data_IF_312857222410
#
_entry.id   IF_312857222410
#
_cell.length_a   1.000
_cell.length_b   1.000
_cell.length_c   1.000
_cell.angle_alpha   90.00
_cell.angle_beta   90.00
_cell.angle_gamma   90.00
#
_symmetry.space_group_name_H-M   'P 1'
#
loop_
_entity.id
_entity.type
_entity.pdbx_description
1 polymer ?
#
# COMPACT_ATOMS: atom_id res chain seq x y z
N UNK A 1 19.59 52.16 16.62
CA UNK A 1 21.04 53.21 16.62
C UNK A 1 21.96 52.75 17.47
N UNK A 2 22.42 51.69 17.20
CA UNK A 2 24.56 51.43 17.39
C UNK A 2 24.93 51.17 15.93
N UNK A 3 26.19 51.59 15.37
CA UNK A 3 26.32 51.65 14.11
C UNK A 3 28.16 50.93 14.39
N UNK A 4 28.23 49.81 13.52
CA UNK A 4 29.15 49.53 13.20
C UNK A 4 30.50 48.69 13.20
N UNK A 5 31.11 47.91 13.10
CA UNK A 5 32.13 47.48 12.61
C UNK A 5 32.61 45.97 11.94
N UNK A 6 32.79 46.53 10.62
CA UNK A 6 33.01 45.26 9.82
C UNK A 6 34.18 45.64 8.53
N UNK A 7 35.48 44.72 9.25
CA UNK A 7 36.12 44.70 7.89
C UNK A 7 37.06 42.96 8.59
N UNK A 8 36.29 42.91 6.95
CA UNK A 8 36.50 41.29 6.49
C UNK A 8 38.30 41.62 5.58
N UNK A 9 39.23 41.47 5.65
CA UNK A 9 40.01 41.15 4.60
C UNK A 9 39.81 39.89 4.19
N UNK A 10 39.80 39.61 2.47
CA UNK A 10 39.59 39.11 1.68
C UNK A 10 41.38 38.64 1.69
N UNK A 11 41.59 36.91 1.69
CA UNK A 11 42.94 36.43 1.13
C UNK A 11 42.37 35.53 0.27
N UNK A 12 42.73 35.58 -1.37
CA UNK A 12 42.59 34.69 -2.34
C UNK A 12 43.54 33.49 -1.66
N UNK A 13 43.12 32.01 -2.29
CA UNK A 13 44.12 30.98 -2.31
C UNK A 13 44.67 30.60 -3.65
N UNK A 14 46.28 30.39 -2.83
CA UNK A 14 47.31 30.53 -3.76
C UNK A 14 47.39 29.09 -4.61
N UNK A 15 47.19 29.09 -6.27
CA UNK A 15 47.20 27.91 -6.65
C UNK A 15 48.57 27.06 -7.39
N UNK A 16 49.13 25.67 -6.27
CA UNK A 16 50.28 25.46 -6.78
C UNK A 16 49.52 24.00 -7.60
N UNK A 17 50.77 23.56 -8.50
CA UNK A 17 50.62 22.41 -9.56
C UNK A 17 51.69 21.87 -9.31
N UNK A 18 51.15 20.66 -8.55
CA UNK A 18 52.66 19.62 -8.65
C UNK A 18 52.48 18.74 -9.49
N UNK A 19 52.78 18.88 -10.75
CA UNK A 19 53.36 17.64 -11.91
C UNK A 19 54.13 16.59 -11.27
N UNK A 20 53.54 15.58 -11.23
CA UNK A 20 54.75 14.38 -11.08
C UNK A 20 54.27 13.26 -12.07
N UNK A 21 55.72 13.46 -12.71
CA UNK A 21 56.25 12.87 -13.61
C UNK A 21 56.26 10.48 -14.22
N UNK A 22 55.55 10.59 -15.13
CA UNK A 22 55.31 9.47 -15.84
C UNK A 22 57.08 8.72 -15.67
N UNK A 23 57.24 7.50 -15.27
CA UNK A 23 58.14 6.07 -15.17
C UNK A 23 57.31 5.12 -15.77
N UNK A 24 58.11 5.16 -17.34
CA UNK A 24 57.57 3.74 -18.27
C UNK A 24 59.05 2.85 -18.04
N UNK A 25 58.62 1.70 -17.54
CA UNK A 25 59.53 0.53 -17.32
C UNK A 25 58.53 -0.57 -17.81
N UNK A 26 59.32 -0.83 -19.29
CA UNK A 26 58.89 -2.39 -20.03
C UNK A 26 59.76 -3.66 -19.47
N UNK A 27 58.57 -4.50 -19.73
CA UNK A 27 59.13 -6.12 -19.80
C UNK A 27 59.56 -6.77 -18.91
N UNK A 28 58.51 -7.59 -18.34
CA UNK A 28 58.78 -9.33 -18.81
C UNK A 28 57.56 -10.30 -18.63
N UNK A 29 57.23 -10.90 -19.25
CA UNK A 29 56.67 -12.64 -19.29
C UNK A 29 56.83 -13.40 -18.25
N UNK A 30 55.92 -13.92 -17.69
CA UNK A 30 55.91 -15.12 -16.98
C UNK A 30 54.44 -15.71 -16.57
N UNK A 31 53.70 -16.76 -17.21
CA UNK A 31 52.67 -17.81 -17.03
C UNK A 31 52.73 -17.95 -15.49
N UNK A 32 52.14 -18.19 -14.83
CA UNK A 32 51.64 -19.08 -14.02
C UNK A 32 49.91 -19.12 -13.43
N UNK A 33 49.03 -19.90 -14.35
CA UNK A 33 47.59 -20.25 -13.79
C UNK A 33 48.00 -20.38 -12.06
N UNK A 34 47.37 -19.39 -11.30
CA UNK A 34 46.43 -19.73 -10.05
C UNK A 34 44.77 -19.64 -10.17
N UNK A 35 44.22 -20.40 -9.76
CA UNK A 35 43.05 -20.68 -9.67
C UNK A 35 42.89 -19.62 -8.74
N UNK A 36 42.31 -18.52 -8.39
CA UNK A 36 41.53 -17.56 -7.82
C UNK A 36 40.41 -18.29 -7.35
N UNK A 37 40.37 -19.31 -6.05
CA UNK A 37 39.48 -19.49 -5.37
C UNK A 37 38.44 -18.29 -4.57
N UNK A 38 37.29 -17.83 -5.01
CA UNK A 38 36.17 -16.99 -4.61
C UNK A 38 35.86 -17.49 -3.62
N UNK A 39 36.52 -16.36 -2.54
CA UNK A 39 35.56 -16.60 -1.26
C UNK A 39 34.48 -16.15 -1.27
N UNK A 40 33.25 -17.12 -1.22
CA UNK A 40 31.59 -16.71 -1.34
C UNK A 40 31.67 -15.84 0.32
N UNK A 41 31.28 -14.61 -0.51
CA UNK A 41 30.61 -13.78 0.73
C UNK A 41 29.18 -14.29 0.81
N UNK A 42 28.90 -14.24 2.44
CA UNK A 42 28.00 -15.01 2.53
C UNK A 42 26.34 -14.43 2.68
N UNK A 43 25.91 -14.69 1.73
CA UNK A 43 24.33 -14.28 1.90
C UNK A 43 23.67 -13.80 2.98
N UNK A 44 23.18 -12.67 2.78
CA UNK A 44 22.13 -12.23 4.21
C UNK A 44 20.82 -12.90 4.11
N UNK A 45 20.50 -13.39 3.22
CA UNK A 45 19.16 -14.13 2.83
C UNK A 45 19.21 -15.63 3.29
N UNK A 46 18.86 -15.89 5.10
CA UNK A 46 18.69 -16.98 5.23
C UNK A 46 16.98 -17.08 5.79
N UNK A 47 16.40 -17.76 4.41
CA UNK A 47 14.89 -17.73 4.40
C UNK A 47 14.66 -18.99 3.01
N UNK A 48 15.74 -19.28 2.37
CA UNK A 48 16.29 -20.54 1.02
C UNK A 48 15.90 -21.99 1.34
N UNK A 49 15.28 -22.33 2.29
CA UNK A 49 15.13 -23.76 2.05
C UNK A 49 13.44 -24.44 2.35
N UNK A 50 12.46 -23.16 0.94
CA UNK A 50 11.37 -24.10 1.12
C UNK A 50 11.48 -23.32 -0.49
N UNK A 51 11.67 -24.35 -1.12
CA UNK A 51 11.77 -24.38 -2.40
C UNK A 51 10.09 -25.39 -3.37
N UNK A 52 9.67 -23.94 -3.08
CA UNK A 52 8.13 -23.92 -4.06
C UNK A 52 8.48 -23.30 -5.63
N UNK A 53 8.96 -24.40 -6.25
CA UNK A 53 8.87 -24.14 -7.88
C UNK A 53 7.75 -23.06 -8.48
N UNK A 54 8.39 -21.97 -8.66
CA UNK A 54 7.19 -21.28 -9.93
C UNK A 54 7.78 -21.85 -11.39
N UNK A 55 6.73 -22.77 -11.56
CA UNK A 55 6.39 -22.71 -12.98
C UNK A 55 5.67 -21.80 -13.35
N UNK A 56 6.01 -21.41 -14.79
CA UNK A 56 5.64 -21.07 -15.73
C UNK A 56 3.81 -20.74 -15.60
N UNK A 57 3.35 -19.50 -16.54
CA UNK A 57 2.36 -19.61 -17.06
C UNK A 57 1.46 -20.42 -17.71
N UNK A 58 0.57 -20.61 -17.30
CA UNK A 58 -0.59 -21.66 -18.19
C UNK A 58 -1.91 -21.40 -17.70
N UNK A 59 -2.58 -20.53 -18.52
CA UNK A 59 -4.35 -20.45 -18.34
C UNK A 59 -5.49 -20.78 -17.71
N UNK A 60 -5.85 -19.67 -16.69
CA UNK A 60 -7.20 -19.92 -16.10
C UNK A 60 -8.06 -19.36 -17.20
N UNK A 61 -9.11 -20.05 -17.37
CA UNK A 61 -10.48 -20.23 -17.58
C UNK A 61 -11.38 -19.50 -17.09
N UNK A 62 -11.50 -18.10 -18.15
CA UNK A 62 -12.61 -17.03 -18.03
C UNK A 62 -14.03 -17.49 -17.58
N UNK A 63 -14.47 -17.93 -16.66
CA UNK A 63 -15.72 -18.22 -16.48
C UNK A 63 -16.77 -17.15 -16.71
N UNK A 64 -17.01 -16.54 -18.16
CA UNK A 64 -17.99 -16.00 -18.03
C UNK A 64 -19.20 -16.29 -18.18
N UNK A 65 -20.41 -16.18 -16.55
CA UNK A 65 -21.54 -16.17 -16.48
C UNK A 65 -22.30 -15.13 -17.51
N UNK A 66 -22.72 -15.64 -18.46
CA UNK A 66 -23.20 -14.75 -19.61
C UNK A 66 -24.51 -14.64 -18.74
N UNK A 67 -24.96 -13.70 -17.78
CA UNK A 67 -26.71 -13.26 -17.39
C UNK A 67 -27.06 -12.21 -18.88
N UNK A 68 -27.25 -12.78 -19.77
CA UNK A 68 -28.42 -12.54 -20.66
C UNK A 68 -29.83 -12.16 -20.39
N UNK A 69 -29.82 -11.07 -19.38
CA UNK A 69 -31.22 -10.52 -19.27
C UNK A 69 -31.57 -9.44 -20.54
N UNK A 70 -32.14 -9.75 -21.52
CA UNK A 70 -32.84 -9.16 -22.34
C UNK A 70 -34.14 -8.23 -21.88
N UNK A 71 -33.69 -7.08 -21.27
CA UNK A 71 -35.11 -6.21 -21.11
C UNK A 71 -35.68 -5.56 -22.10
N UNK A 72 -36.61 -6.57 -22.52
CA UNK A 72 -37.80 -5.96 -23.25
C UNK A 72 -38.16 -4.85 -23.26
N UNK A 73 -37.67 -3.73 -23.76
CA UNK A 73 -38.47 -1.93 -24.14
C UNK A 73 -39.93 -2.24 -23.88
N UNK A 74 -40.26 -2.74 -22.73
CA UNK A 74 -41.81 -2.31 -22.56
C UNK A 74 -42.28 -0.90 -22.17
N UNK A 75 -42.77 0.01 -23.47
CA UNK A 75 -43.15 1.52 -23.47
C UNK A 75 -44.43 0.82 -22.73
N UNK A 76 -44.68 1.46 -21.15
CA UNK A 76 -45.64 1.41 -20.49
C UNK A 76 -46.32 2.97 -20.53
N UNK A 77 -47.72 2.74 -21.52
CA UNK A 77 -48.82 3.90 -21.77
C UNK A 77 -49.28 5.11 -20.66
N UNK A 78 -49.38 6.26 -20.95
CA UNK A 78 -50.15 7.30 -21.04
C UNK A 78 -51.29 6.55 -20.03
N UNK A 79 -51.78 6.93 -18.99
CA UNK A 79 -52.89 7.72 -18.45
C UNK A 79 -54.40 7.54 -18.34
N UNK A 80 -54.73 7.27 -17.37
CA UNK A 80 -56.11 6.80 -17.52
C UNK A 80 -56.16 7.13 -15.97
N UNK A 81 -57.06 8.30 -16.13
CA UNK A 81 -57.77 8.91 -14.87
C UNK A 81 -59.11 8.10 -14.92
N UNK A 82 -59.06 7.48 -13.47
CA UNK A 82 -60.76 6.51 -13.34
C UNK A 82 -61.03 7.37 -11.80
N UNK A 83 -61.78 8.70 -12.58
CA UNK A 83 -62.71 8.34 -11.66
C UNK A 83 -64.09 7.57 -11.05
N UNK A 84 -63.96 7.84 -9.48
CA UNK A 84 -64.69 6.74 -8.92
C UNK A 84 -65.74 7.81 -8.47
N UNK A 85 -66.62 7.89 -9.21
CA UNK A 85 -68.29 8.25 -8.72
C UNK A 85 -68.52 8.11 -7.20
N UNK A 86 -69.06 9.53 -6.76
CA UNK A 86 -69.27 9.00 -5.45
C UNK A 86 -70.68 8.55 -5.30
N UNK A 87 -71.83 7.71 -4.52
CA UNK A 87 -73.03 7.37 -4.55
C UNK A 87 -73.42 8.68 -3.97
N UNK A 88 -74.52 9.16 -4.98
CA UNK A 88 -75.75 10.41 -5.28
C UNK A 88 -76.44 9.88 -3.62
N UNK A 89 -76.63 10.19 -2.60
CA UNK A 89 -77.13 10.24 -1.60
C UNK A 89 -78.97 10.69 -2.03
N UNK A 90 -80.01 10.20 -2.25
CA UNK A 90 -81.53 10.63 -2.42
C UNK A 90 -81.76 11.60 -1.54
N UNK A 91 -81.89 13.15 -1.76
CA UNK A 91 -82.63 13.59 -1.04
C UNK A 91 -84.03 13.11 -1.64
N UNK A 92 -84.68 12.59 -0.75
CA UNK A 92 -86.31 12.41 -0.17
C UNK A 92 -86.51 12.77 1.36
N UNK A 93 -87.01 13.98 1.23
CA UNK A 93 -87.97 14.29 2.61
C UNK A 93 -89.61 13.90 2.09
N UNK A 94 -89.85 12.79 3.44
CA UNK A 94 -90.66 12.21 3.21
C UNK A 94 -91.29 12.33 4.21
N UNK A 95 -92.32 13.63 4.83
CA UNK A 95 -93.54 13.64 4.91
C UNK A 95 -94.18 12.34 5.56
N UNK A 96 -93.92 11.81 6.87
CA UNK A 96 -95.03 10.80 7.48
C UNK A 96 -95.34 11.42 9.28
N UNK A 97 -97.21 11.93 9.06
CA UNK A 97 -97.71 11.87 10.26
C UNK A 97 -97.35 11.92 11.57
N UNK A 98 -97.53 12.43 12.48
CA UNK A 98 -97.93 12.44 13.81
C UNK A 98 -98.33 11.58 14.05
N UNK A 99 -97.47 10.58 15.05
CA UNK A 99 -98.41 9.59 15.88
C UNK A 99 -98.58 9.92 17.46
N UNK A 100 -99.26 10.66 17.34
CA UNK A 100 -100.31 11.04 18.98
C UNK A 100 -99.97 9.46 19.80
N UNK A 101 -99.02 9.19 19.91
CA UNK A 101 -98.72 7.95 21.00
C UNK A 101 -97.82 8.47 21.87
N UNK A 102 -98.73 8.68 23.17
CA UNK A 102 -98.54 8.50 24.26
C UNK A 102 -97.39 7.53 24.47
N UNK A 103 -96.30 7.80 24.45
CA UNK A 103 -95.22 7.49 25.17
C UNK A 103 -95.18 7.51 26.91
N UNK A 104 -95.38 6.03 26.89
CA UNK A 104 -95.11 5.68 27.89
C UNK A 104 -93.79 6.01 28.42
N UNK A 105 -93.18 6.76 29.02
CA UNK A 105 -92.10 7.13 30.15
C UNK A 105 -91.83 6.30 29.74
N UNK A 106 -90.19 6.14 28.82
CA UNK A 106 -89.33 5.08 28.67
C UNK A 106 -88.33 5.35 30.05
N UNK A 107 -89.06 3.44 30.83
CA UNK A 107 -88.52 2.98 31.95
C UNK A 107 -87.12 3.87 32.37
N UNK A 108 -87.42 4.34 33.80
CA UNK A 108 -85.82 5.49 33.62
C UNK A 108 -84.76 4.50 33.92
N UNK A 109 -84.59 2.96 33.70
CA UNK A 109 -83.47 2.08 33.90
C UNK A 109 -83.36 1.92 31.61
N UNK A 110 -84.11 2.36 30.71
CA UNK A 110 -83.50 2.14 30.08
C UNK A 110 -82.59 3.73 29.32
N UNK A 111 -82.71 4.82 30.43
CA UNK A 111 -82.06 6.04 30.06
C UNK A 111 -80.15 5.51 30.00
N UNK A 112 -79.73 4.76 31.24
CA UNK A 112 -78.09 3.97 31.51
C UNK A 112 -78.25 3.12 30.58
N UNK A 113 -79.27 2.31 29.99
CA UNK A 113 -78.53 1.51 28.86
C UNK A 113 -78.05 1.74 27.91
N UNK A 114 -78.82 2.84 26.92
CA UNK A 114 -78.40 3.88 25.60
C UNK A 114 -77.16 4.44 26.20
N UNK A 115 -77.17 5.01 27.47
CA UNK A 115 -75.80 5.66 27.86
C UNK A 115 -74.10 4.88 27.71
N UNK A 116 -75.14 3.64 28.19
CA UNK A 116 -73.54 2.69 28.38
C UNK A 116 -73.38 1.91 26.71
N UNK A 117 -74.26 1.67 26.16
CA UNK A 117 -73.96 1.49 24.46
C UNK A 117 -73.36 2.70 23.70
N UNK A 118 -73.88 4.04 23.61
CA UNK A 118 -73.20 5.25 23.01
C UNK A 118 -71.74 5.01 23.36
N UNK A 119 -71.42 5.01 25.15
CA UNK A 119 -69.82 4.80 25.31
C UNK A 119 -69.08 3.37 24.70
N UNK A 120 -69.97 2.84 24.99
CA UNK A 120 -68.93 1.35 24.51
C UNK A 120 -68.64 1.83 22.44
N UNK A 121 -69.52 1.82 22.36
CA UNK A 121 -69.46 2.39 20.81
C UNK A 121 -68.38 3.51 20.43
N UNK A 122 -68.18 4.02 21.14
CA UNK A 122 -67.59 5.36 21.05
C UNK A 122 -66.23 4.73 21.54
N UNK A 123 -65.96 3.98 22.48
CA UNK A 123 -64.70 3.29 22.94
C UNK A 123 -63.92 2.30 21.80
N UNK A 124 -65.12 1.81 21.14
CA UNK A 124 -64.60 0.67 20.04
C UNK A 124 -64.27 1.72 18.82
N UNK A 125 -64.89 2.87 18.87
CA UNK A 125 -64.68 3.27 17.59
C UNK A 125 -62.98 4.22 17.95
N UNK A 126 -63.02 4.87 18.94
CA UNK A 126 -61.17 5.16 19.44
C UNK A 126 -60.46 4.10 19.17
N UNK A 127 -60.76 2.68 19.75
CA UNK A 127 -60.06 1.36 19.55
C UNK A 127 -59.28 0.86 18.34
N UNK A 128 -60.40 1.12 16.86
CA UNK A 128 -60.16 0.80 15.75
C UNK A 128 -59.37 2.41 15.38
N UNK A 129 -59.79 3.36 15.14
CA UNK A 129 -58.81 4.38 15.10
C UNK A 129 -57.35 4.60 15.46
N UNK A 130 -57.13 3.72 16.77
CA UNK A 130 -55.93 3.55 16.93
C UNK A 130 -55.06 2.28 16.06
N UNK A 131 -56.02 1.46 16.08
CA UNK A 131 -55.38 0.49 15.62
C UNK A 131 -55.18 0.78 13.96
N UNK A 132 -55.99 1.47 13.15
CA UNK A 132 -55.92 1.83 11.83
C UNK A 132 -54.68 3.18 11.50
N UNK A 133 -54.18 3.72 12.73
CA UNK A 133 -52.92 4.64 12.96
C UNK A 133 -51.56 4.21 13.36
N UNK A 134 -51.70 2.56 13.80
CA UNK A 134 -50.62 1.68 13.74
C UNK A 134 -50.36 1.00 12.36
N UNK A 135 -51.20 0.51 11.43
CA UNK A 135 -51.32 0.26 10.44
C UNK A 135 -50.68 1.10 9.30
N UNK A 136 -51.30 2.35 9.57
CA UNK A 136 -50.42 3.68 8.88
C UNK A 136 -49.02 3.87 9.22
N UNK A 137 -49.22 3.63 10.34
CA UNK A 137 -47.46 4.11 10.72
C UNK A 137 -46.25 2.69 10.65
N UNK A 138 -46.85 1.98 10.33
CA UNK A 138 -45.84 0.60 9.58
C UNK A 138 -45.59 1.07 8.42
N UNK A 139 -47.13 0.69 7.82
CA UNK A 139 -47.33 1.14 6.09
C UNK A 139 -45.52 2.77 5.77
N UNK A 140 -45.82 3.45 6.39
CA UNK A 140 -45.19 4.67 6.60
C UNK A 140 -44.07 4.41 6.64
N UNK A 141 -43.40 3.20 7.41
CA UNK A 141 -42.11 3.21 7.96
C UNK A 141 -41.49 1.91 6.91
N UNK A 142 -42.41 1.41 6.48
CA UNK A 142 -41.83 0.31 5.19
C UNK A 142 -41.86 1.27 3.94
N UNK A 143 -42.41 2.14 3.69
CA UNK A 143 -42.40 3.03 2.37
C UNK A 143 -40.89 4.19 2.61
N UNK A 144 -40.93 4.61 3.89
CA UNK A 144 -39.61 5.03 4.19
C UNK A 144 -38.27 3.92 3.66
N UNK A 145 -38.55 2.81 4.30
CA UNK A 145 -37.44 1.73 4.32
C UNK A 145 -37.30 1.10 3.07
N UNK A 146 -37.78 1.65 1.93
CA UNK A 146 -38.21 1.26 0.38
C UNK A 146 -37.81 2.09 -0.50
N UNK A 147 -37.64 3.27 0.28
CA UNK A 147 -37.20 4.47 -0.68
C UNK A 147 -35.86 4.77 -0.28
N UNK A 148 -35.30 4.44 0.78
CA UNK A 148 -33.86 4.34 1.30
C UNK A 148 -32.94 3.47 0.53
N UNK A 149 -33.54 2.27 0.60
CA UNK A 149 -33.14 1.23 -0.32
C UNK A 149 -32.89 1.46 -1.96
N UNK A 150 -33.58 1.85 -2.18
CA UNK A 150 -34.13 2.62 -3.62
C UNK A 150 -32.91 3.68 -4.19
N UNK A 151 -32.67 4.21 -3.04
CA UNK A 151 -31.76 5.56 -2.97
C UNK A 151 -29.99 5.07 -2.91
N UNK A 152 -30.01 3.73 -2.23
CA UNK A 152 -28.44 2.92 -1.68
C UNK A 152 -28.18 2.10 -3.15
N UNK A 153 -29.39 1.69 -3.82
CA UNK A 153 -29.30 0.72 -5.16
C UNK A 153 -28.79 1.84 -6.50
N UNK A 154 -29.59 2.75 -6.19
CA UNK A 154 -29.32 4.21 -7.06
C UNK A 154 -27.94 4.44 -6.87
N UNK A 155 -27.12 4.99 -6.07
CA UNK A 155 -26.13 5.44 -5.81
C UNK A 155 -24.89 4.21 -6.05
N UNK A 156 -25.22 2.82 -5.74
CA UNK A 156 -23.97 1.76 -6.21
C UNK A 156 -23.95 1.72 -7.82
N UNK A 157 -25.09 1.65 -8.62
CA UNK A 157 -25.52 1.68 -9.96
C UNK A 157 -24.37 2.77 -10.66
N UNK A 158 -24.74 4.41 -10.04
CA UNK A 158 -23.87 4.87 -10.41
C UNK A 158 -22.62 5.07 -10.18
N UNK A 159 -22.11 4.41 -9.23
CA UNK A 159 -20.71 3.96 -8.65
C UNK A 159 -19.92 2.99 -9.23
N UNK A 160 -20.92 2.01 -9.39
CA UNK A 160 -20.52 0.91 -11.07
C UNK A 160 -20.14 1.59 -12.17
N UNK A 161 -21.17 2.32 -12.53
CA UNK A 161 -21.48 2.80 -14.03
C UNK A 161 -19.87 3.90 -13.52
N UNK A 162 -19.55 4.52 -13.05
CA UNK A 162 -18.59 5.08 -13.09
C UNK A 162 -17.01 4.27 -12.82
N UNK A 163 -17.17 3.71 -12.22
CA UNK A 163 -15.93 2.52 -12.14
C UNK A 163 -16.06 1.81 -13.64
N UNK A 164 -16.97 1.32 -14.33
CA UNK A 164 -16.60 0.69 -15.72
C UNK A 164 -16.24 1.62 -17.12
N UNK A 165 -16.56 3.31 -16.35
CA UNK A 165 -15.81 3.82 -17.39
C UNK A 165 -14.75 4.40 -16.89
N UNK A 166 -14.00 3.65 -15.70
CA UNK A 166 -12.42 4.19 -15.30
C UNK A 166 -12.16 2.99 -15.96
N UNK A 167 -12.30 1.62 -16.02
CA UNK A 167 -11.97 0.38 -16.26
C UNK A 167 -11.98 0.73 -17.79
N UNK A 168 -12.69 1.37 -18.48
CA UNK A 168 -12.44 1.82 -19.88
C UNK A 168 -11.31 2.38 -20.49
N UNK A 169 -11.04 3.56 -19.82
CA UNK A 169 -9.93 4.17 -19.84
C UNK A 169 -8.84 3.59 -19.49
N UNK A 170 -8.29 3.14 -18.41
CA UNK A 170 -7.47 2.21 -17.94
C UNK A 170 -6.92 1.11 -19.30
N UNK A 171 -8.29 0.39 -19.90
CA UNK A 171 -7.99 -0.50 -20.49
C UNK A 171 -7.65 -0.06 -21.80
N UNK A 172 -7.89 1.17 -22.53
CA UNK A 172 -7.61 2.14 -23.65
C UNK A 172 -6.10 2.62 -23.32
N UNK A 173 -5.76 3.06 -22.29
CA UNK A 173 -4.39 3.22 -21.94
C UNK A 173 -3.51 2.27 -22.05
N UNK A 174 -4.04 0.98 -21.56
CA UNK A 174 -2.89 -0.13 -21.75
C UNK A 174 -2.78 -0.57 -23.03
N UNK A 175 -3.96 -0.73 -23.50
CA UNK A 175 -3.51 -0.87 -25.44
C UNK A 175 -2.52 -0.12 -25.78
N UNK A 176 -2.42 1.43 -25.72
CA UNK A 176 -1.94 2.10 -26.20
C UNK A 176 -0.12 1.95 -25.65
N UNK A 177 -0.26 1.52 -24.57
CA UNK A 177 1.11 1.00 -24.32
C UNK A 177 1.83 -0.33 -25.07
N UNK A 178 0.31 -1.33 -24.81
CA UNK A 178 1.13 -2.51 -25.65
C UNK A 178 1.36 -2.18 -27.38
N UNK A 179 0.93 -0.95 -28.00
CA UNK A 179 0.77 -0.95 -29.17
C UNK A 179 2.54 -0.01 -28.92
N UNK A 180 2.78 0.63 -28.48
CA UNK A 180 4.50 1.20 -27.85
C UNK A 180 5.27 0.09 -27.68
N UNK A 181 5.02 -0.77 -26.83
CA UNK A 181 5.73 -2.20 -26.52
C UNK A 181 6.41 -2.90 -28.05
N UNK A 182 5.30 -3.00 -28.94
CA UNK A 182 4.70 -3.97 -30.07
C UNK A 182 6.16 -3.25 -30.96
N UNK A 183 5.84 -1.77 -30.98
CA UNK A 183 6.57 -1.15 -31.88
C UNK A 183 8.03 -1.04 -31.42
N UNK A 184 8.46 -1.17 -30.17
CA UNK A 184 9.78 -1.06 -29.74
C UNK A 184 10.42 -2.96 -30.04
N UNK A 185 9.32 -3.93 -29.88
CA UNK A 185 9.89 -5.13 -30.38
C UNK A 185 10.33 -4.84 -31.76
N UNK A 186 9.66 -5.03 -32.27
CA UNK A 186 10.03 -4.33 -33.66
C UNK A 186 11.13 -3.67 -33.98
N UNK A 187 11.61 -2.77 -33.37
CA UNK A 187 12.68 -2.43 -33.69
C UNK A 187 14.10 -2.49 -32.92
N UNK A 188 13.72 -3.76 -31.99
CA UNK A 188 15.33 -4.54 -31.43
C UNK A 188 15.08 -5.75 -32.61
N UNK A 189 14.09 -6.09 -32.92
CA UNK A 189 14.21 -7.37 -33.97
C UNK A 189 15.13 -6.96 -34.97
N UNK A 190 14.72 -5.66 -35.82
CA UNK A 190 15.06 -4.69 -37.26
C UNK A 190 16.31 -4.83 -36.85
N UNK A 191 17.25 -4.55 -35.26
CA UNK A 191 18.05 -3.96 -34.73
C UNK A 191 19.54 -5.44 -34.88
N UNK A 192 18.60 -6.64 -34.43
CA UNK A 192 18.89 -7.88 -34.37
C UNK A 192 19.53 -8.65 -35.29
N UNK A 193 18.59 -8.17 -36.30
CA UNK A 193 18.55 -9.14 -37.57
C UNK A 193 20.14 -8.16 -37.97
N UNK A 194 19.84 -7.07 -38.33
CA UNK A 194 21.23 -6.30 -38.67
C UNK A 194 22.16 -6.26 -38.17
N UNK A 195 22.49 -6.88 -36.80
CA UNK A 195 23.94 -7.39 -36.53
C UNK A 195 24.12 -8.47 -37.13
N UNK A 196 23.30 -9.67 -36.89
CA UNK A 196 23.52 -11.41 -37.20
C UNK A 196 23.67 -11.61 -38.70
N UNK A 197 23.29 -10.62 -39.39
CA UNK A 197 23.33 -10.50 -41.11
C UNK A 197 24.95 -10.55 -41.28
N UNK A 198 25.43 -9.89 -40.43
CA UNK A 198 27.06 -10.05 -40.51
C UNK A 198 27.74 -10.59 -40.41
N UNK A 199 27.77 -12.02 -39.52
CA UNK A 199 28.67 -12.85 -39.19
C UNK A 199 28.71 -14.40 -39.26
N UNK A 200 27.76 -14.52 -40.49
CA UNK A 200 27.56 -16.11 -40.41
C UNK A 200 27.87 -16.89 -42.12
N UNK A 201 27.50 -15.69 -43.37
CA UNK A 201 27.73 -16.23 -44.60
C UNK A 201 28.29 -15.49 -45.16
N UNK A 202 29.63 -15.30 -45.34
CA UNK A 202 30.67 -14.94 -45.86
C UNK A 202 31.17 -15.89 -47.14
N UNK A 203 30.19 -16.46 -47.64
CA UNK A 203 30.32 -16.72 -48.87
C UNK A 203 30.71 -15.36 -50.08
N UNK A 204 31.63 -15.10 -50.57
CA UNK A 204 31.97 -13.99 -51.68
C UNK A 204 30.90 -13.18 -52.19
N UNK A 205 30.71 -12.31 -51.57
CA UNK A 205 29.89 -11.61 -52.08
C UNK A 205 30.88 -10.81 -52.45
N UNK A 206 30.52 -9.99 -53.55
CA UNK A 206 30.96 -8.97 -54.54
C UNK A 206 31.71 -7.88 -53.56
N UNK A 207 33.34 -7.43 -54.00
CA UNK A 207 33.55 -6.47 -53.12
C UNK A 207 33.17 -5.24 -53.03
N UNK A 208 31.76 -4.65 -54.71
CA UNK A 208 31.40 -3.86 -55.09
C UNK A 208 30.12 -3.60 -54.12
N UNK A 209 29.44 -4.68 -53.85
CA UNK A 209 28.38 -4.53 -52.78
C UNK A 209 28.70 -4.24 -51.20
N UNK A 210 29.91 -5.13 -51.13
CA UNK A 210 30.59 -4.41 -49.69
C UNK A 210 30.92 -2.80 -49.53
N UNK A 211 31.27 -2.41 -50.62
CA UNK A 211 31.22 -0.67 -50.45
C UNK A 211 30.16 0.16 -50.27
N UNK A 212 29.12 -0.44 -50.64
CA UNK A 212 27.69 0.07 -50.17
C UNK A 212 27.03 0.10 -48.64
N UNK A 213 27.50 -1.19 -47.87
CA UNK A 213 27.24 -1.47 -46.84
C UNK A 213 28.10 -0.85 -45.81
N UNK A 214 29.53 -0.65 -45.84
CA UNK A 214 30.36 -0.15 -45.15
C UNK A 214 30.29 1.51 -44.45
N UNK A 215 29.26 2.52 -45.62
CA UNK A 215 29.31 3.44 -45.51
C UNK A 215 28.12 3.69 -44.85
N UNK A 216 27.10 2.75 -44.36
CA UNK A 216 25.74 3.06 -43.24
C UNK A 216 26.65 2.94 -41.91
N UNK A 217 26.50 3.47 -41.23
CA UNK A 217 26.82 4.40 -39.42
C UNK A 217 26.13 3.90 -38.68
N UNK A 218 25.43 2.68 -39.10
CA UNK A 218 24.34 1.87 -38.34
C UNK A 218 24.19 1.76 -36.43
N UNK A 219 25.89 1.41 -36.77
CA UNK A 219 26.52 0.97 -35.51
C UNK A 219 26.30 2.26 -34.25
N UNK A 220 26.76 3.05 -34.65
CA UNK A 220 26.52 4.60 -33.90
C UNK A 220 25.05 4.92 -33.95
N UNK A 221 24.48 4.93 -34.80
CA UNK A 221 22.94 5.34 -34.89
C UNK A 221 22.08 3.87 -33.57
N UNK A 222 22.58 3.02 -33.31
CA UNK A 222 21.81 2.13 -32.65
C UNK A 222 22.44 2.39 -31.30
N UNK A 223 23.62 2.61 -31.29
CA UNK A 223 24.14 2.86 -29.79
C UNK A 223 23.34 4.16 -28.95
N UNK A 224 23.62 5.16 -30.26
CA UNK A 224 22.95 6.78 -29.57
C UNK A 224 21.36 6.10 -29.35
N UNK A 225 20.91 5.28 -30.09
CA UNK A 225 19.39 5.20 -30.19
C UNK A 225 19.10 4.29 -28.67
N UNK A 226 19.62 3.23 -28.49
CA UNK A 226 19.54 2.52 -26.82
C UNK A 226 20.25 3.48 -25.88
N UNK A 227 21.19 4.35 -25.87
CA UNK A 227 21.56 5.28 -24.76
C UNK A 227 20.38 6.61 -24.61
N UNK A 228 19.85 6.80 -25.75
CA UNK A 228 18.48 7.92 -25.43
C UNK A 228 17.34 7.11 -24.77
N UNK A 229 17.19 5.76 -25.47
CA UNK A 229 16.23 5.28 -24.94
C UNK A 229 16.48 4.86 -23.22
N UNK A 230 17.42 4.29 -22.66
CA UNK A 230 17.59 4.21 -21.21
C UNK A 230 17.62 5.38 -20.81
N UNK A 231 17.90 6.62 -20.87
CA UNK A 231 17.74 7.85 -20.70
C UNK A 231 15.99 8.36 -20.23
N UNK A 232 15.15 8.06 -20.91
CA UNK A 232 14.14 8.26 -21.76
C UNK A 232 13.10 7.45 -20.47
N UNK A 233 13.70 5.94 -20.09
CA UNK A 233 13.26 4.76 -19.39
C UNK A 233 13.82 5.39 -17.99
N UNK A 234 14.69 5.74 -17.58
CA UNK A 234 15.45 6.41 -16.60
C UNK A 234 14.63 7.62 -16.23
N UNK A 235 14.41 8.53 -17.39
CA UNK A 235 13.65 9.64 -16.78
C UNK A 235 12.06 9.00 -16.34
N UNK A 236 11.24 8.30 -16.80
CA UNK A 236 10.45 7.72 -16.70
C UNK A 236 10.00 6.89 -15.18
N UNK A 237 10.81 6.33 -14.87
CA UNK A 237 11.28 5.62 -13.32
C UNK A 237 11.33 6.80 -12.61
N UNK A 238 12.06 8.04 -12.57
CA UNK A 238 12.18 8.92 -11.64
C UNK A 238 10.92 9.42 -11.33
N UNK A 239 10.37 10.18 -12.77
CA UNK A 239 8.55 10.96 -12.66
C UNK A 239 7.84 9.66 -12.16
N UNK A 240 7.66 8.58 -11.68
CA UNK A 240 6.87 7.92 -11.08
C UNK A 240 7.58 7.51 -9.87
N UNK A 241 8.53 7.34 -9.10
CA UNK A 241 8.91 7.57 -7.71
C UNK A 241 8.71 8.71 -7.41
N UNK A 242 9.03 9.89 -7.91
CA UNK A 242 8.20 11.46 -7.69
C UNK A 242 7.20 11.21 -7.42
N UNK A 243 6.13 10.66 -8.09
CA UNK A 243 4.72 10.27 -7.94
C UNK A 243 4.31 10.04 -7.09
N UNK A 244 4.79 8.78 -6.53
CA UNK A 244 5.09 7.97 -5.32
C UNK A 244 5.26 8.38 -4.54
N UNK A 245 6.35 9.28 -3.88
CA UNK A 245 6.67 10.01 -2.64
C UNK A 245 5.71 10.96 -2.41
N UNK A 246 5.11 11.66 -3.87
CA UNK A 246 3.98 12.90 -3.35
C UNK A 246 3.04 12.09 -2.81
N UNK A 247 2.38 11.11 -3.53
CA UNK A 247 1.24 10.75 -3.21
C UNK A 247 1.36 9.88 -1.52
N UNK A 248 2.26 9.08 -1.08
CA UNK A 248 2.79 8.68 0.63
C UNK A 248 2.55 9.45 1.06
N UNK A 249 3.50 10.79 0.72
CA UNK A 249 3.69 12.35 1.69
C UNK A 249 1.95 13.01 2.16
N UNK A 250 1.37 12.67 0.88
CA UNK A 250 -0.32 13.25 1.11
C UNK A 250 -0.44 11.92 2.20
N UNK A 251 -0.94 10.46 2.56
CA UNK A 251 -1.79 9.49 2.69
C UNK A 251 -1.11 9.98 4.23
N UNK A 252 0.21 10.03 4.61
CA UNK A 252 0.84 10.13 5.86
C UNK A 252 0.25 11.27 6.68
N UNK A 253 0.15 12.04 5.35
CA UNK A 253 -0.26 13.62 6.14
C UNK A 253 -1.70 13.38 6.61
N UNK A 254 -2.44 12.99 6.04
CA UNK A 254 -3.84 12.64 5.77
C UNK A 254 -4.67 11.49 6.73
N UNK A 255 -3.43 10.61 6.78
CA UNK A 255 -3.97 9.56 7.88
C UNK A 255 -3.17 9.74 9.27
N UNK A 256 -1.80 10.11 9.31
CA UNK A 256 -1.55 10.29 10.66
C UNK A 256 -0.77 11.69 10.87
N UNK A 257 -1.34 12.37 10.04
CA UNK A 257 -1.04 14.10 10.39
C UNK A 257 0.61 14.43 10.35
N UNK A 258 0.71 15.74 10.25
CA UNK A 258 2.04 16.28 9.69
C UNK A 258 3.35 15.35 10.66
N UNK A 259 4.52 15.08 10.54
CA UNK A 259 5.67 14.88 10.94
C UNK A 259 5.76 16.03 12.53
N UNK A 260 6.64 15.33 12.96
CA UNK A 260 7.55 14.17 12.60
C UNK A 260 7.10 13.25 13.67
N UNK A 261 6.65 12.15 13.37
CA UNK A 261 6.10 10.85 13.63
C UNK A 261 7.16 10.10 14.73
N UNK A 262 6.55 9.69 15.96
CA UNK A 262 7.64 8.79 16.98
C UNK A 262 6.87 7.04 17.34
N UNK A 263 7.38 6.44 16.94
CA UNK A 263 6.79 4.87 17.16
C UNK A 263 7.52 4.22 17.98
N UNK A 264 6.84 4.01 19.37
CA UNK A 264 7.46 3.60 20.84
C UNK A 264 7.02 2.05 20.76
N UNK A 265 8.45 1.25 21.00
CA UNK A 265 8.26 0.02 20.65
C UNK A 265 8.19 -0.84 22.55
N UNK A 266 7.33 -1.06 22.96
CA UNK A 266 7.23 -1.99 24.07
C UNK A 266 7.84 -3.22 23.99
N UNK A 267 9.45 -3.91 24.79
CA UNK A 267 9.96 -4.90 23.95
C UNK A 267 9.81 -5.56 25.35
N UNK A 268 9.80 -7.19 25.16
CA UNK A 268 10.38 -7.91 26.18
C UNK A 268 12.05 -9.03 25.62
N UNK A 269 12.80 -8.81 26.35
CA UNK A 269 13.96 -9.11 26.54
C UNK A 269 14.36 -10.41 27.06
N UNK A 270 15.50 -11.32 26.71
CA UNK A 270 15.85 -12.50 27.25
C UNK A 270 14.21 -13.67 27.54
N UNK A 271 14.23 -13.91 26.37
CA UNK A 271 13.09 -15.10 26.73
C UNK A 271 11.58 -14.50 27.56
N UNK A 272 11.49 -13.01 27.03
CA UNK A 272 10.29 -12.08 27.40
C UNK A 272 10.36 -11.58 29.27
N UNK A 273 11.67 -11.78 29.61
CA UNK A 273 11.77 -11.45 30.99
C UNK A 273 11.87 -10.28 31.59
N UNK A 274 12.62 -9.39 30.86
CA UNK A 274 13.20 -7.95 31.12
C UNK A 274 12.44 -7.38 30.20
N UNK A 275 11.35 -6.38 30.67
CA UNK A 275 10.77 -5.10 29.85
C UNK A 275 11.69 -4.58 29.74
N UNK A 276 11.66 -3.70 28.17
CA UNK A 276 12.11 -2.53 28.11
C UNK A 276 11.37 -1.55 27.56
N UNK A 277 11.88 -0.40 27.00
CA UNK A 277 10.93 0.54 25.64
C UNK A 277 12.27 1.09 25.33
N UNK A 278 12.02 1.54 24.05
CA UNK A 278 12.60 2.37 23.06
C UNK A 278 11.75 3.63 22.32
N UNK A 279 12.01 4.38 22.14
CA UNK A 279 11.56 5.22 20.79
C UNK A 279 12.63 5.58 19.80
N UNK A 280 11.60 5.22 18.95
CA UNK A 280 11.51 6.00 17.39
C UNK A 280 11.67 6.73 16.64
N UNK A 281 11.84 7.90 16.68
CA UNK A 281 11.80 9.22 15.51
C UNK A 281 11.89 8.59 14.30
N UNK A 282 10.87 8.65 13.34
CA UNK A 282 10.97 8.26 11.99
C UNK A 282 11.55 9.51 11.14
N UNK A 283 12.14 8.84 9.97
CA UNK A 283 12.42 10.32 8.89
C UNK A 283 11.43 11.51 8.21
N UNK A 284 11.95 12.36 7.80
CA UNK A 284 11.10 13.31 7.60
C UNK A 284 10.71 12.69 5.96
N UNK A 285 8.91 12.73 6.04
CA UNK A 285 8.23 12.62 5.27
C UNK A 285 8.46 13.46 3.68
N UNK A 286 8.90 14.60 4.12
CA UNK A 286 10.04 15.63 2.92
C UNK A 286 10.67 14.90 2.03
N UNK A 287 11.23 13.62 2.76
CA UNK A 287 12.43 13.09 2.64
C UNK A 287 12.72 11.50 1.99
N UNK A 288 11.60 11.13 2.67
CA UNK A 288 11.30 9.37 2.85
C UNK A 288 9.90 9.01 3.39
N UNK A 289 8.89 9.91 2.89
CA UNK A 289 7.38 9.72 2.60
C UNK A 289 7.48 7.99 2.14
N UNK A 290 7.41 7.53 1.39
CA UNK A 290 7.24 6.15 1.20
C UNK A 290 7.40 5.07 1.74
N UNK A 291 8.50 5.04 2.59
CA UNK A 291 9.15 4.17 3.25
C UNK A 291 8.55 4.38 4.74
N UNK A 292 8.16 5.44 5.41
CA UNK A 292 7.14 5.93 6.27
C UNK A 292 6.00 5.87 6.03
N UNK A 293 5.69 5.78 4.86
CA UNK A 293 4.13 5.29 5.31
C UNK A 293 3.90 4.25 5.24
N UNK A 294 5.01 3.18 4.50
CA UNK A 294 4.88 1.64 4.29
C UNK A 294 5.15 1.04 5.89
N UNK A 295 6.51 2.13 6.79
CA UNK A 295 6.12 1.41 7.87
C UNK A 295 4.86 1.37 9.43
N UNK A 296 4.56 2.92 8.98
CA UNK A 296 3.31 3.02 9.90
C UNK A 296 1.94 2.56 9.45
N UNK A 297 1.63 1.99 8.20
CA UNK A 297 0.30 1.20 7.95
C UNK A 297 1.06 -0.12 8.29
N UNK A 298 1.85 -0.34 8.40
CA UNK A 298 2.69 -1.92 8.94
C UNK A 298 2.42 -1.66 10.69
N UNK A 299 2.50 -0.43 11.34
CA UNK A 299 2.31 -0.47 12.52
C UNK A 299 0.86 -0.22 13.07
N UNK A 300 -0.02 0.85 12.32
CA UNK A 300 -1.09 0.70 12.23
C UNK A 300 -2.27 -0.75 12.33
N UNK A 301 -1.49 -1.32 11.39
CA UNK A 301 -2.24 -2.39 11.36
C UNK A 301 -1.79 -3.50 12.69
N UNK A 302 -0.89 -3.21 13.48
CA UNK A 302 -0.12 -4.22 14.57
C UNK A 302 0.69 -5.45 14.11
N UNK A 303 1.00 -5.08 12.78
CA UNK A 303 1.61 -6.49 11.70
C UNK A 303 2.79 -6.89 13.02
N UNK A 304 3.44 -6.04 13.95
CA UNK A 304 4.62 -6.70 14.83
C UNK A 304 4.16 -6.64 15.75
N UNK A 305 3.03 -6.48 16.48
CA UNK A 305 2.49 -7.36 17.28
C UNK A 305 2.90 -8.41 17.92
N UNK A 306 3.55 -8.75 19.02
CA UNK A 306 4.04 -10.23 19.51
C UNK A 306 4.79 -11.26 18.46
N UNK A 307 6.00 -10.13 17.52
CA UNK A 307 6.42 -10.74 16.53
C UNK A 307 8.13 -10.38 17.43
N UNK A 308 9.39 -10.48 16.50
CA UNK A 308 9.87 -11.18 17.51
C UNK A 308 11.19 -10.16 16.88
N UNK A 309 12.79 -9.46 17.28
CA UNK A 309 13.52 -8.98 17.22
C UNK A 309 15.11 -10.31 17.38
N UNK A 310 15.77 -10.54 16.82
CA UNK A 310 16.95 -11.73 16.67
C UNK A 310 18.55 -10.72 16.36
N UNK A 311 19.06 -11.65 17.19
CA UNK A 311 20.39 -10.67 16.54
C UNK A 311 21.48 -11.72 16.09
N UNK A 312 21.67 -11.51 14.88
CA UNK A 312 23.09 -13.06 14.65
C UNK A 312 24.51 -12.50 14.71
N UNK A 313 24.73 -13.67 15.87
CA UNK A 313 25.59 -13.92 16.16
C UNK A 313 27.15 -13.59 15.00
N UNK A 314 26.88 -14.06 13.94
CA UNK A 314 27.73 -14.10 12.79
C UNK A 314 27.86 -12.52 12.08
N UNK A 315 26.52 -11.66 12.15
CA UNK A 315 26.32 -10.40 12.00
C UNK A 315 25.98 -9.47 12.67
N UNK A 316 27.60 -9.16 13.19
CA UNK A 316 27.16 -8.44 14.77
C UNK A 316 27.07 -6.68 14.05
N UNK A 317 26.41 -6.65 13.17
CA UNK A 317 26.20 -5.21 12.57
C UNK A 317 24.94 -4.92 12.36
N UNK A 318 23.46 -5.33 13.10
CA UNK A 318 22.28 -5.48 12.56
C UNK A 318 21.34 -5.94 14.33
N UNK A 319 20.49 -5.29 14.47
CA UNK A 319 19.49 -6.29 15.09
C UNK A 319 18.21 -6.55 14.13
N UNK A 320 17.77 -7.46 13.87
CA UNK A 320 16.77 -7.74 12.45
C UNK A 320 15.62 -7.82 13.35
N UNK A 321 14.32 -7.41 13.01
CA UNK A 321 12.82 -7.82 13.05
C UNK A 321 12.35 -9.10 12.09
N UNK A 322 11.68 -10.11 12.56
CA UNK A 322 11.21 -11.58 11.66
C UNK A 322 9.63 -10.98 12.11
N UNK A 323 9.07 -11.10 10.97
CA UNK A 323 7.59 -11.54 10.81
C UNK A 323 7.28 -13.15 11.51
N UNK A 324 7.68 -13.27 12.52
CA UNK A 324 7.95 -14.48 13.40
C UNK A 324 6.64 -14.50 14.56
N UNK A 325 5.82 -14.93 15.10
CA UNK A 325 5.18 -15.24 16.28
C UNK A 325 5.69 -15.97 17.41
N UNK A 326 5.95 -14.80 18.21
CA UNK A 326 6.92 -15.54 19.30
C UNK A 326 5.98 -16.51 20.09
N UNK A 327 6.68 -17.82 20.24
CA UNK A 327 5.97 -18.58 21.15
C UNK A 327 5.91 -19.67 20.17
N UNK A 328 5.18 -19.69 18.92
CA UNK A 328 4.83 -20.24 18.19
C UNK A 328 5.73 -20.61 17.19
N UNK A 329 6.33 -19.61 16.30
CA UNK A 329 7.81 -19.81 16.00
C UNK A 329 7.04 -19.96 14.43
N UNK A 330 5.83 -19.17 14.08
CA UNK A 330 5.08 -19.63 12.93
C UNK A 330 5.20 -18.11 12.12
N UNK A 331 5.67 -18.46 10.96
CA UNK A 331 6.08 -17.23 10.27
C UNK A 331 4.50 -16.48 9.55
N UNK A 332 4.27 -15.28 10.16
CA UNK A 332 3.52 -14.22 9.59
C UNK A 332 3.22 -13.91 8.25
N UNK A 333 4.02 -14.50 7.05
CA UNK A 333 4.64 -13.45 6.06
C UNK A 333 3.01 -13.21 5.18
N UNK A 334 2.32 -14.96 5.16
CA UNK A 334 0.92 -14.73 4.55
C UNK A 334 -0.05 -13.48 5.08
N UNK A 335 0.27 -13.26 6.19
CA UNK A 335 -0.56 -12.44 6.71
C UNK A 335 -0.13 -10.86 6.13
N UNK A 336 1.04 -10.26 6.22
CA UNK A 336 1.60 -9.53 5.11
C UNK A 336 1.38 -9.40 3.78
N UNK A 337 1.21 -10.45 3.44
CA UNK A 337 0.66 -10.32 1.99
C UNK A 337 -0.54 -10.26 1.64
N UNK A 338 -1.69 -10.96 2.06
CA UNK A 338 -3.11 -10.55 2.84
C UNK A 338 -3.06 -9.45 2.46
N UNK A 339 -2.44 -8.46 3.21
CA UNK A 339 -2.78 -6.99 3.35
C UNK A 339 -2.43 -6.12 2.82
N UNK A 340 -1.32 -6.83 1.54
CA UNK A 340 -0.59 -5.92 0.72
C UNK A 340 0.57 -5.72 0.87
N UNK A 341 1.42 -5.97 2.08
CA UNK A 341 2.56 -5.50 2.51
C UNK A 341 3.91 -6.40 2.04
N UNK A 342 3.96 -6.07 0.87
CA UNK A 342 5.19 -6.64 -0.20
C UNK A 342 6.67 -6.08 0.14
N UNK A 343 6.56 -4.66 1.09
CA UNK A 343 7.61 -3.86 1.26
C UNK A 343 7.27 -2.59 0.30
N UNK A 344 8.56 -1.72 0.13
CA UNK A 344 8.28 -0.32 -0.64
C UNK A 344 8.29 -0.74 -1.80
N UNK A 345 8.16 0.18 -2.84
CA UNK A 345 8.10 -0.23 -4.34
C UNK A 345 9.13 0.35 -4.78
N UNK A 346 10.25 1.10 -4.23
CA UNK A 346 11.52 1.32 -4.92
C UNK A 346 12.21 1.12 -3.48
N UNK A 347 13.47 0.80 -3.34
CA UNK A 347 14.45 1.47 -2.68
C UNK A 347 14.89 2.54 -2.01
N UNK A 348 13.51 3.39 -1.70
CA UNK A 348 13.88 4.78 -1.26
C UNK A 348 15.12 5.13 -0.69
N UNK A 349 15.97 6.40 -1.76
CA UNK A 349 16.93 6.49 -0.12
C UNK A 349 17.47 7.99 0.44
N UNK A 350 18.30 8.54 1.24
CA UNK A 350 18.51 10.06 1.56
C UNK A 350 19.50 9.90 2.44
N UNK A 351 20.72 10.69 1.47
CA UNK A 351 21.60 11.30 2.28
C UNK A 351 22.15 11.74 3.91
N UNK A 352 20.82 12.55 4.20
CA UNK A 352 20.26 13.04 5.70
C UNK A 352 19.99 12.03 6.45
N UNK A 353 19.87 10.81 5.81
CA UNK A 353 19.67 9.48 6.96
C UNK A 353 20.37 8.36 6.17
N UNK A 354 21.39 8.46 6.50
CA UNK A 354 22.53 7.32 6.46
C UNK A 354 22.57 6.35 7.61
N UNK A 355 22.61 5.01 7.24
CA UNK A 355 22.77 3.38 8.27
C UNK A 355 24.03 3.78 9.55
N UNK A 356 23.67 4.87 9.82
CA UNK A 356 24.46 5.21 11.49
C UNK A 356 23.83 4.10 12.33
N UNK A 357 25.13 4.24 13.43
CA UNK A 357 24.44 3.10 14.90
C UNK A 357 22.63 3.92 15.18
N UNK A 358 22.42 2.40 15.40
CA UNK A 358 20.83 3.26 16.01
C UNK A 358 19.94 3.56 15.26
N UNK A 359 19.99 3.68 13.96
CA UNK A 359 19.02 3.43 12.61
C UNK A 359 18.22 2.90 12.43
N UNK A 360 17.58 2.45 11.94
CA UNK A 360 16.31 1.48 11.50
C UNK A 360 16.10 1.59 10.06
N UNK A 361 16.60 0.54 9.03
CA UNK A 361 15.80 0.21 7.62
C UNK A 361 15.39 -1.09 7.48
N UNK A 362 15.00 -1.04 5.87
CA UNK A 362 14.29 -2.30 5.52
C UNK A 362 15.29 -3.20 4.97
N UNK A 363 15.08 -3.96 5.05
CA UNK A 363 15.59 -5.04 4.51
C UNK A 363 15.67 -5.54 2.96
N UNK A 364 16.67 -4.58 1.80
CA UNK A 364 16.13 -4.53 0.62
C UNK A 364 15.18 -3.76 0.78
N UNK A 365 13.69 -4.52 0.17
CA UNK A 365 12.38 -3.53 0.37
C UNK A 365 11.56 -3.72 1.32
N UNK A 366 11.91 -4.41 1.70
CA UNK A 366 11.37 -4.82 3.09
C UNK A 366 10.31 -6.22 2.67
N UNK A 367 9.36 -6.72 3.48
CA UNK A 367 8.75 -5.56 5.22
C UNK A 367 9.60 -5.97 5.99
N UNK A 368 10.49 -6.74 5.95
CA UNK A 368 11.34 -7.01 6.92
C UNK A 368 12.26 -5.96 7.42
N UNK A 369 12.68 -5.44 8.66
CA UNK A 369 13.56 -4.18 9.18
C UNK A 369 14.65 -4.49 10.22
N UNK A 370 15.58 -3.88 10.06
CA UNK A 370 16.82 -4.00 10.88
C UNK A 370 16.77 -2.88 12.07
N UNK A 371 17.92 -2.99 12.87
CA UNK A 371 18.08 -1.48 13.96
C UNK A 371 19.77 -2.26 13.41
N UNK A 372 20.30 -0.74 13.17
CA UNK A 372 22.13 -0.77 12.75
C UNK A 372 22.46 -0.54 14.44
N UNK A 373 23.87 -1.40 14.65
CA UNK A 373 24.26 -1.66 15.98
C UNK A 373 25.81 -0.76 15.58
N UNK A 374 25.94 -0.79 14.50
CA UNK A 374 27.06 -0.14 14.33
C UNK A 374 26.77 1.19 12.78
N UNK A 375 27.96 1.54 12.69
CA UNK A 375 27.90 2.21 11.25
C UNK A 375 27.90 1.46 10.36
N UNK A 376 26.62 0.97 9.69
CA UNK A 376 26.47 0.96 8.42
C UNK A 376 25.99 1.17 6.81
N UNK A 377 26.64 2.69 7.27
CA UNK A 377 26.55 3.83 5.65
C UNK A 377 26.73 2.52 4.56
N UNK A 378 28.27 2.06 4.52
CA UNK A 378 28.34 1.85 3.61
C UNK A 378 28.15 0.18 3.09
N UNK A 379 27.81 -0.49 3.96
CA UNK A 379 27.46 -1.76 4.01
C UNK A 379 25.78 -1.59 3.09
N UNK A 380 25.26 -0.99 3.86
CA UNK A 380 23.69 -0.80 3.67
C UNK A 380 23.44 0.43 2.65
N UNK A 381 24.28 1.22 2.54
CA UNK A 381 24.08 1.97 1.77
C UNK A 381 24.28 2.11 0.23
N UNK A 382 24.13 3.52 -0.80
CA UNK A 382 24.41 2.80 -1.84
C UNK A 382 25.72 2.52 -2.24
N UNK A 383 25.60 1.32 -2.92
CA UNK A 383 27.13 0.39 -3.49
C UNK A 383 27.25 -0.76 -2.48
N UNK A 384 26.87 -0.67 -1.34
CA UNK A 384 27.18 -1.40 -0.37
C UNK A 384 27.21 -3.16 -0.22
N UNK A 385 25.87 -3.45 -0.99
CA UNK A 385 25.39 -4.73 -0.83
C UNK A 385 25.52 -5.33 -2.41
N UNK A 386 26.30 -6.27 -2.45
CA UNK A 386 26.80 -7.40 -3.83
C UNK A 386 25.07 -8.12 -4.28
N UNK A 387 24.10 -8.05 -3.50
CA UNK A 387 23.38 -8.42 -3.77
C UNK A 387 21.92 -7.74 -4.11
N UNK A 388 22.39 -6.11 -4.43
CA UNK A 388 21.29 -5.44 -5.33
C UNK A 388 21.42 -5.74 -6.77
N UNK A 389 20.67 -5.53 -7.66
CA UNK A 389 20.71 -5.63 -8.98
C UNK A 389 21.30 -4.11 -9.06
N UNK A 390 21.31 -3.12 -8.51
CA UNK A 390 22.00 -1.69 -8.94
C UNK A 390 22.78 -1.75 -8.38
N UNK A 391 24.14 -1.08 -8.56
CA UNK A 391 25.06 -0.41 -7.95
C UNK A 391 24.74 1.11 -6.93
N UNK A 392 23.61 1.72 -7.63
CA UNK A 392 23.18 2.59 -6.52
C UNK A 392 22.15 2.44 -5.74
N UNK A 393 21.67 0.86 -5.68
CA UNK A 393 20.23 0.45 -4.76
C UNK A 393 21.10 0.90 -3.54
N UNK A 394 20.00 0.97 -1.79
CA UNK A 394 20.05 1.13 -0.95
C UNK A 394 19.39 0.30 0.17
N UNK A 395 19.34 0.00 0.78
CA UNK A 395 18.05 -0.31 2.06
C UNK A 395 17.66 1.13 2.45
N UNK A 396 16.62 1.12 2.48
CA UNK A 396 15.54 2.15 2.88
C UNK A 396 15.79 2.40 4.73
N UNK A 397 17.04 3.42 4.59
CA UNK A 397 16.77 4.03 6.31
C UNK A 397 15.83 5.30 7.02
N UNK A 398 14.80 4.54 6.95
CA UNK A 398 13.32 5.41 7.57
C UNK A 398 13.56 5.76 8.81
N UNK A 399 14.51 5.64 9.64
CA UNK A 399 14.30 6.27 11.37
C UNK A 399 15.62 5.91 12.08
N UNK A 400 15.70 6.85 13.13
CA UNK A 400 16.50 6.25 14.40
C UNK A 400 15.70 6.60 15.48
N UNK A 401 16.79 5.66 16.52
CA UNK A 401 16.35 5.60 18.32
C UNK A 401 16.81 6.86 18.45
N UNK A 402 15.59 7.61 19.50
CA UNK A 402 15.69 9.05 20.25
C UNK A 402 15.66 8.76 21.72
N UNK A 403 14.92 7.29 22.04
CA UNK A 403 15.49 7.24 23.48
C UNK A 403 15.00 5.43 23.78
N UNK A 404 15.72 4.96 24.50
CA UNK A 404 16.19 3.59 24.93
C UNK A 404 17.46 2.81 24.10
N UNK A 405 18.13 3.50 24.00
CA UNK A 405 19.53 3.02 23.64
C UNK A 405 20.10 1.89 23.92
N UNK A 406 20.29 2.00 25.51
CA UNK A 406 20.52 0.49 26.81
C UNK A 406 19.76 -0.96 26.20
N UNK A 407 18.62 -0.57 25.72
CA UNK A 407 17.99 -1.75 25.79
C UNK A 407 18.26 -2.37 24.58
N UNK A 408 18.88 -1.91 23.22
CA UNK A 408 19.04 -2.21 21.93
C UNK A 408 20.98 -2.37 22.17
N UNK A 409 21.36 -1.69 23.01
CA UNK A 409 22.59 -1.76 22.78
C UNK A 409 23.09 -3.40 24.10
N UNK A 410 22.25 -3.36 25.07
CA UNK A 410 22.49 -4.46 26.31
C UNK A 410 21.69 -5.14 26.33
N UNK A 411 20.40 -5.87 25.97
CA UNK A 411 19.19 -6.15 26.17
C UNK A 411 19.20 -7.29 24.58
N UNK A 412 19.04 -6.69 23.69
CA UNK A 412 18.91 -6.73 22.40
C UNK A 412 19.88 -7.61 21.57
N UNK A 413 21.33 -6.72 21.65
CA UNK A 413 22.32 -7.42 21.20
C UNK A 413 23.14 -8.65 22.04
N UNK A 414 23.06 -8.77 23.33
CA UNK A 414 23.81 -9.88 23.79
C UNK A 414 22.75 -11.70 23.61
N UNK A 415 23.15 -11.85 22.30
CA UNK A 415 22.52 -13.02 22.30
C UNK A 415 23.56 -14.30 22.36
N UNK A 416 22.80 -14.99 23.12
CA UNK A 416 23.64 -16.23 23.69
C UNK A 416 22.60 -17.16 23.09
N UNK A 417 23.08 -17.85 21.95
CA UNK A 417 23.00 -19.08 21.07
C UNK A 417 23.59 -20.02 21.64
N UNK A 418 22.59 -21.10 21.82
CA UNK A 418 23.34 -22.45 22.46
C UNK A 418 24.00 -23.24 21.13
N UNK A 419 25.00 -23.37 21.20
CA UNK A 419 26.29 -23.65 20.20
C UNK A 419 27.25 -23.06 19.25
N UNK A 420 27.61 -23.25 18.47
CA UNK A 420 28.46 -23.05 17.02
C UNK A 420 27.70 -22.48 15.82
N UNK A 421 26.24 -22.89 15.75
CA UNK A 421 25.28 -23.12 14.56
C UNK A 421 24.01 -22.54 14.92
N UNK A 422 23.02 -21.99 14.90
CA UNK A 422 21.91 -21.89 15.23
C UNK A 422 21.07 -22.98 14.56
N UNK A 423 20.20 -23.94 14.76
CA UNK A 423 19.71 -25.05 14.04
C UNK A 423 18.34 -24.59 13.65
N UNK A 424 17.37 -24.02 14.44
CA UNK A 424 16.39 -23.13 14.21
C UNK A 424 16.09 -21.61 15.19
N UNK A 425 14.81 -21.25 15.30
CA UNK A 425 14.50 -20.15 15.94
C UNK A 425 14.88 -20.39 17.62
N UNK A 426 14.65 -21.72 17.78
CA UNK A 426 14.63 -21.62 18.81
C UNK A 426 16.43 -21.73 19.48
N UNK A 427 17.18 -21.34 19.02
CA UNK A 427 18.46 -21.26 19.13
C UNK A 427 18.95 -19.69 19.39
N UNK A 428 18.12 -19.14 18.62
CA UNK A 428 18.28 -17.40 18.82
C UNK A 428 17.76 -16.68 20.69
N UNK A 429 18.62 -15.86 20.76
CA UNK A 429 18.36 -15.06 21.66
C UNK A 429 17.09 -13.93 21.50
N UNK A 430 16.04 -14.72 21.25
CA UNK A 430 14.66 -14.03 21.04
C UNK A 430 14.10 -12.53 22.02
N UNK A 431 14.08 -11.20 21.26
CA UNK A 431 13.90 -10.25 21.99
C UNK A 431 12.34 -10.04 21.64
N UNK A 432 11.03 -10.33 22.20
CA UNK A 432 9.76 -9.97 21.76
C UNK A 432 9.22 -8.64 22.03
N UNK A 433 8.91 -8.36 20.44
CA UNK A 433 7.85 -7.23 20.36
C UNK A 433 6.27 -6.95 20.99
N UNK A 434 6.58 -6.97 22.32
CA UNK A 434 5.15 -6.97 22.95
C UNK A 434 4.42 -6.34 22.21
N UNK A 435 4.29 -4.77 22.28
CA UNK A 435 3.30 -3.71 21.19
C UNK A 435 4.60 -3.34 20.47
N UNK A 436 3.91 -2.50 19.33
CA UNK A 436 4.54 -1.33 18.53
C UNK A 436 3.30 -0.20 18.28
N UNK A 437 3.57 1.21 18.89
CA UNK A 437 2.67 2.17 18.66
C UNK A 437 2.61 3.76 18.44
N UNK A 438 2.14 4.01 17.05
CA UNK A 438 2.41 5.22 17.01
C UNK A 438 2.21 6.23 17.92
N UNK A 439 2.64 6.94 18.71
CA UNK A 439 2.76 8.04 19.51
C UNK A 439 2.35 9.10 19.04
N UNK A 440 0.98 9.57 19.93
CA UNK A 440 0.20 10.83 19.89
C UNK A 440 0.89 11.99 20.28
N UNK A 441 0.36 13.04 19.40
CA UNK A 441 0.84 14.06 19.93
C UNK A 441 0.55 14.57 21.36
N UNK A 442 -0.29 14.25 22.16
CA UNK A 442 -0.26 14.19 23.39
C UNK A 442 1.20 13.85 24.46
N UNK A 443 1.23 12.02 23.68
CA UNK A 443 2.73 12.00 24.33
C UNK A 443 3.84 12.34 24.35
N UNK A 444 4.25 13.01 22.85
CA UNK A 444 5.13 13.08 22.38
C UNK A 444 5.39 14.79 23.42
N UNK A 445 4.67 15.13 23.90
CA UNK A 445 5.62 16.18 24.76
C UNK A 445 5.90 15.44 26.20
N UNK A 446 5.83 14.69 26.32
CA UNK A 446 6.14 14.16 27.52
C UNK A 446 7.60 13.97 27.67
N UNK A 447 8.66 13.68 26.08
CA UNK A 447 9.60 13.32 26.02
C UNK A 447 10.48 14.61 24.99
#
# INVERSE_FOLDING_TARGET
MVLINRNQQQQTPHKQRSSTSINVSTERRSSYGSSSVRSSSFSCAMGDDDNCSVSSISSHPSISSSFNLSFADTKSRRSSSILSNGPLLPSTLSSMGNPTKTSKPLPRWMLPLIYTLTVFSWIRAIQFRSGSFDVLASLNSEFESLSSQRSQTWKLLMDAKKNHNNVLKQQKKLKKTQRLFDHEIRMIEELYEADTSDSSDLAEIPPETMAKFKNRKSAGVAASWIEHRQEALLHKIYSLQSHIQEESRQNVIRKYGPGPHRVHFHVLSREARKPGDFIVELASIDKMPHSVETFLDMVASKMWDNSVFYHHLTQHHVVAAAPVSYGTFQSRQHQFQALGFNGTSYPEYHKDYPHEKFTIGFAGTGPNFYINTMDNTDHHGPGGQGHHDLATDADPCFGKIVSGFDIVSTDMVTGRHKGKSPAGWEDFDLTRIASIQLMTNTDQRLY
#
